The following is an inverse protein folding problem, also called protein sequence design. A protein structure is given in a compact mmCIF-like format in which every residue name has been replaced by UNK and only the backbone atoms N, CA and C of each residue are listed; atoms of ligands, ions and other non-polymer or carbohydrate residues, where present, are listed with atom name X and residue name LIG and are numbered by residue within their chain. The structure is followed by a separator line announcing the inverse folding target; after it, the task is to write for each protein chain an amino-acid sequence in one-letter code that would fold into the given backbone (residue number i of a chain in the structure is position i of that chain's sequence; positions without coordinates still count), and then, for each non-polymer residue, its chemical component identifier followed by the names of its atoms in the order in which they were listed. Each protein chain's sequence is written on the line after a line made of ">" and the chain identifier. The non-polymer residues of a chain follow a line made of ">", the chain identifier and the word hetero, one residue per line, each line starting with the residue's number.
data_IF_378826915292
#
_entry.id   IF_378826915292
#
_cell.length_a   1.000
_cell.length_b   1.000
_cell.length_c   1.000
_cell.angle_alpha   90.00
_cell.angle_beta   90.00
_cell.angle_gamma   90.00
#
_symmetry.space_group_name_H-M   'P 1'
#
loop_
_entity.id
_entity.type
_entity.pdbx_description
1 polymer ?
#
# COMPACT_ATOMS: atom_id res chain seq x y z
N UNK A 1 -8.50 8.69 -27.65
CA UNK A 1 -9.10 7.78 -26.45
C UNK A 1 -9.86 8.99 -25.18
N UNK A 2 -10.89 9.29 -24.62
CA UNK A 2 -11.81 10.23 -24.29
C UNK A 2 -11.03 9.80 -22.35
N UNK A 3 -11.05 11.32 -21.95
CA UNK A 3 -10.70 11.36 -20.72
C UNK A 3 -12.04 10.41 -19.82
N UNK A 4 -11.77 10.00 -18.70
CA UNK A 4 -13.11 9.66 -18.05
C UNK A 4 -12.68 10.32 -16.92
N UNK A 5 -13.96 10.99 -15.80
CA UNK A 5 -14.23 11.69 -15.30
C UNK A 5 -15.09 11.08 -14.28
N UNK A 6 -16.23 10.07 -14.76
CA UNK A 6 -16.82 9.38 -13.60
C UNK A 6 -16.29 8.00 -13.71
N UNK A 7 -16.51 7.27 -12.79
CA UNK A 7 -16.34 5.69 -12.66
C UNK A 7 -17.14 5.44 -13.48
N UNK A 8 -18.50 5.60 -13.86
CA UNK A 8 -19.57 4.88 -14.83
C UNK A 8 -19.03 5.40 -16.58
N UNK A 9 -18.95 5.82 -16.82
CA UNK A 9 -17.73 6.03 -17.68
C UNK A 9 -17.17 5.52 -18.42
N UNK A 10 -16.74 4.63 -17.44
CA UNK A 10 -15.60 3.38 -17.93
C UNK A 10 -16.38 2.26 -18.20
N UNK A 11 -16.22 1.26 -19.54
CA UNK A 11 -16.39 0.83 -20.22
C UNK A 11 -16.38 -1.08 -19.09
N UNK A 12 -17.26 -1.21 -18.88
CA UNK A 12 -17.52 -2.85 -17.89
C UNK A 12 -16.11 -3.54 -18.40
N UNK A 13 -15.67 -3.43 -19.53
CA UNK A 13 -15.09 -4.70 -20.37
C UNK A 13 -13.75 -3.93 -20.03
N UNK A 14 -13.06 -3.19 -19.88
CA UNK A 14 -12.13 -2.57 -19.15
C UNK A 14 -11.53 -3.09 -17.70
N UNK A 15 -12.86 -2.82 -16.60
CA UNK A 15 -12.77 -3.50 -15.41
C UNK A 15 -12.60 -5.05 -15.57
N UNK A 16 -13.27 -5.76 -16.67
CA UNK A 16 -13.10 -7.40 -16.59
C UNK A 16 -11.59 -7.74 -17.23
N UNK A 17 -11.04 -6.88 -18.15
CA UNK A 17 -9.73 -7.17 -18.55
C UNK A 17 -8.90 -6.67 -18.12
N UNK A 18 -9.06 -6.00 -16.19
CA UNK A 18 -8.04 -5.38 -15.93
C UNK A 18 -7.00 -4.72 -16.62
N UNK A 19 -7.35 -3.79 -17.32
CA UNK A 19 -6.74 -2.68 -18.23
C UNK A 19 -5.63 -1.87 -17.12
N UNK A 20 -5.03 -1.61 -17.40
CA UNK A 20 -3.88 -0.46 -16.46
C UNK A 20 -4.77 1.18 -17.06
N UNK A 21 -4.27 1.58 -16.28
CA UNK A 21 -4.90 2.93 -17.03
C UNK A 21 -3.50 4.30 -16.57
N UNK A 22 -3.24 5.29 -17.25
CA UNK A 22 -2.87 6.30 -16.63
C UNK A 22 -3.71 7.25 -15.86
N UNK A 23 -2.98 7.91 -14.98
CA UNK A 23 -3.25 8.85 -14.10
C UNK A 23 -2.41 9.74 -13.00
N UNK A 24 -2.95 11.25 -12.85
CA UNK A 24 -2.21 11.89 -12.14
C UNK A 24 -3.08 11.93 -10.66
N UNK A 25 -2.07 11.56 -9.32
CA UNK A 25 -2.98 11.87 -8.28
C UNK A 25 -2.62 13.63 -7.97
N UNK A 26 -4.28 13.98 -7.56
CA UNK A 26 -4.40 15.01 -7.03
C UNK A 26 -4.51 15.47 -5.31
N UNK A 27 -5.25 14.43 -4.52
CA UNK A 27 -5.46 14.39 -3.83
C UNK A 27 -5.47 13.25 -2.60
N UNK A 28 -5.57 12.76 -1.64
CA UNK A 28 -5.69 12.00 -0.74
C UNK A 28 -6.34 12.56 0.30
N UNK A 29 -7.75 11.45 0.14
CA UNK A 29 -9.32 11.68 0.67
C UNK A 29 -8.87 10.66 2.28
N UNK A 30 -9.75 10.72 3.04
CA UNK A 30 -9.77 9.51 3.81
C UNK A 30 -10.73 8.44 3.26
N UNK A 31 -11.50 8.63 1.94
CA UNK A 31 -12.03 7.47 1.26
C UNK A 31 -11.29 6.98 0.46
N UNK A 32 -10.11 7.33 -0.30
CA UNK A 32 -9.29 6.96 -1.18
C UNK A 32 -8.39 8.22 -1.90
N UNK A 33 -8.07 8.13 -2.63
CA UNK A 33 -6.76 8.40 -3.83
C UNK A 33 -8.12 9.38 -4.73
N UNK A 34 -7.58 10.80 -5.13
CA UNK A 34 -8.59 11.24 -5.97
C UNK A 34 -7.77 11.40 -7.48
N UNK A 35 -7.56 11.00 -8.49
CA UNK A 35 -7.16 10.89 -9.61
C UNK A 35 -7.74 11.15 -10.95
N UNK A 36 -7.14 12.21 -11.42
CA UNK A 36 -7.12 12.66 -12.70
C UNK A 36 -6.76 11.37 -13.65
N UNK A 37 -7.17 11.28 -14.35
CA UNK A 37 -7.05 10.28 -15.46
C UNK A 37 -6.18 10.47 -16.77
N UNK A 38 -5.32 10.31 -17.52
CA UNK A 38 -4.73 10.85 -18.78
C UNK A 38 -4.78 9.63 -19.55
N UNK A 39 -5.40 10.22 -20.86
CA UNK A 39 -5.40 9.27 -21.86
C UNK A 39 -3.85 9.38 -22.26
N UNK A 40 -3.58 7.98 -22.65
CA UNK A 40 -2.67 8.22 -23.42
C UNK A 40 -2.29 8.12 -25.35
N UNK A 41 -1.88 9.51 -24.97
CA UNK A 41 -2.05 9.99 -26.23
C UNK A 41 -1.20 9.86 -27.58
N UNK A 42 -1.05 10.21 -28.34
CA UNK A 42 -0.21 10.24 -29.50
C UNK A 42 0.00 11.52 -29.63
N UNK A 43 1.28 11.59 -30.35
CA UNK A 43 2.15 13.10 -29.96
C UNK A 43 1.46 14.14 -30.64
N UNK A 44 0.79 13.72 -31.79
CA UNK A 44 0.33 15.09 -32.55
C UNK A 44 -0.94 15.57 -32.18
N UNK A 45 -1.94 14.30 -31.76
CA UNK A 45 -3.75 15.21 -31.29
C UNK A 45 -3.89 15.44 -30.34
N UNK A 46 -2.08 15.41 -29.20
CA UNK A 46 -3.01 15.86 -27.79
C UNK A 46 -3.20 16.71 -27.18
N UNK A 47 -2.57 17.98 -27.41
CA UNK A 47 -2.56 19.40 -27.09
C UNK A 47 -3.78 20.27 -27.33
N UNK A 48 -4.65 20.36 -28.42
CA UNK A 48 -6.05 20.63 -28.63
C UNK A 48 -6.64 19.93 -26.91
N UNK A 49 -6.79 18.36 -27.60
CA UNK A 49 -7.91 17.48 -26.26
C UNK A 49 -7.31 17.70 -24.95
N UNK A 50 -6.32 18.26 -24.46
CA UNK A 50 -6.15 18.50 -23.05
C UNK A 50 -6.62 19.91 -22.81
N UNK A 51 -7.33 20.65 -23.87
CA UNK A 51 -7.72 21.91 -23.21
C UNK A 51 -9.06 22.26 -23.47
N UNK A 52 -9.59 21.38 -23.51
CA UNK A 52 -11.26 21.38 -23.65
C UNK A 52 -11.66 20.14 -23.09
N UNK A 53 -11.14 19.43 -22.53
CA UNK A 53 -11.83 18.35 -21.40
C UNK A 53 -11.54 18.92 -19.95
N UNK A 54 -12.82 18.60 -19.58
CA UNK A 54 -13.19 18.78 -17.79
C UNK A 54 -12.29 18.17 -16.80
N UNK A 55 -11.82 18.94 -15.63
CA UNK A 55 -11.11 18.88 -14.79
C UNK A 55 -11.73 17.85 -13.73
N UNK A 56 -12.18 16.16 -14.19
CA UNK A 56 -12.70 15.38 -13.40
C UNK A 56 -11.87 14.52 -12.67
N UNK A 57 -12.21 14.29 -11.75
CA UNK A 57 -11.04 13.35 -10.86
C UNK A 57 -11.95 12.09 -10.13
N UNK A 58 -11.08 11.07 -10.57
CA UNK A 58 -11.79 9.94 -10.28
C UNK A 58 -11.60 9.46 -8.72
N UNK A 59 -12.61 8.83 -8.02
CA UNK A 59 -11.68 8.72 -6.64
C UNK A 59 -11.13 6.95 -6.76
N UNK A 60 -10.44 6.40 -6.06
CA UNK A 60 -9.79 5.30 -6.39
C UNK A 60 -9.39 4.98 -5.08
N UNK A 61 -10.00 3.90 -4.62
CA UNK A 61 -10.19 2.68 -3.60
C UNK A 61 -8.78 1.87 -4.08
N UNK A 62 -7.73 1.35 -2.99
CA UNK A 62 -7.03 0.47 -3.14
C UNK A 62 -7.54 -0.97 -2.82
N UNK A 63 -7.64 -1.63 -3.84
CA UNK A 63 -8.13 -3.07 -3.90
C UNK A 63 -7.49 -4.17 -2.86
N UNK A 64 -8.27 -4.88 -2.17
CA UNK A 64 -7.60 -6.02 -1.43
C UNK A 64 -6.70 -5.21 -0.02
N UNK A 65 -7.17 -3.73 0.29
CA UNK A 65 -6.36 -3.05 1.67
C UNK A 65 -7.51 -2.69 2.27
N UNK A 66 -7.44 -2.88 3.69
CA UNK A 66 -8.23 -1.76 4.50
C UNK A 66 -6.86 -0.88 5.64
N UNK A 67 -7.12 0.12 5.11
CA UNK A 67 -6.20 1.45 5.65
C UNK A 67 -6.62 1.20 7.10
N UNK A 68 -5.20 1.17 7.87
CA UNK A 68 -5.26 1.44 9.67
C UNK A 68 -4.89 2.90 10.26
N UNK A 69 -5.06 2.88 10.98
CA UNK A 69 -5.13 4.30 12.01
C UNK A 69 -3.68 4.80 11.44
N UNK A 70 -3.72 5.93 10.74
CA UNK A 70 -1.69 6.62 10.03
C UNK A 70 -1.23 6.07 8.93
N UNK A 71 -2.15 4.90 7.88
CA UNK A 71 -2.27 4.25 6.61
C UNK A 71 -2.20 5.98 5.11
N UNK A 72 -3.15 6.75 5.81
CA UNK A 72 -3.58 8.25 5.21
C UNK A 72 -2.68 9.24 5.37
N UNK A 73 -1.74 9.19 6.20
CA UNK A 73 -0.89 10.29 6.91
C UNK A 73 0.44 9.61 5.95
N UNK A 74 0.75 8.21 5.96
CA UNK A 74 1.84 7.81 5.54
C UNK A 74 1.81 7.90 3.94
N UNK A 75 0.41 7.67 3.59
CA UNK A 75 0.27 7.68 1.66
C UNK A 75 0.63 9.05 1.16
N UNK A 76 0.12 10.77 2.13
CA UNK A 76 0.23 11.89 2.12
C UNK A 76 2.11 12.01 2.09
N UNK A 77 2.86 10.76 2.79
CA UNK A 77 4.22 11.60 3.14
C UNK A 77 4.80 10.84 1.46
N UNK A 78 4.52 9.61 1.21
CA UNK A 78 5.00 9.10 0.43
C UNK A 78 4.64 9.47 -1.57
N UNK A 79 3.70 9.75 -1.71
CA UNK A 79 3.05 10.68 -2.86
C UNK A 79 3.42 12.05 -3.23
N UNK A 80 4.12 12.77 -3.93
CA UNK A 80 3.62 14.09 -4.17
C UNK A 80 2.43 13.93 -5.05
N UNK A 81 2.22 15.86 -4.83
CA UNK A 81 0.63 16.02 -5.40
C UNK A 81 1.64 16.22 -6.80
N UNK A 82 0.60 16.02 -7.74
CA UNK A 82 0.37 15.77 -9.54
C UNK A 82 1.70 14.49 -9.69
N UNK A 83 1.99 13.73 -8.89
CA UNK A 83 2.50 12.83 -9.58
C UNK A 83 2.08 11.64 -10.64
N UNK A 84 2.41 11.42 -11.44
CA UNK A 84 2.17 10.39 -12.69
C UNK A 84 1.98 8.83 -11.88
N UNK A 85 1.19 8.45 -11.79
CA UNK A 85 0.79 6.97 -11.41
C UNK A 85 0.21 5.81 -12.37
N UNK A 86 0.07 4.97 -12.76
CA UNK A 86 -0.54 3.77 -12.86
C UNK A 86 -1.63 3.08 -12.14
N UNK A 87 -2.61 2.86 -12.45
CA UNK A 87 -3.82 1.88 -12.40
C UNK A 87 -4.72 1.43 -12.69
N UNK A 88 -4.48 0.01 -12.03
CA UNK A 88 -5.36 -1.29 -12.86
C UNK A 88 -6.48 -1.37 -12.17
N UNK A 89 -7.44 -1.40 -13.01
CA UNK A 89 -9.13 -1.20 -12.44
C UNK A 89 -9.11 -2.91 -12.09
N UNK A 90 -9.61 -2.96 -11.14
CA UNK A 90 -9.98 -4.71 -10.67
C UNK A 90 -11.97 -4.74 -10.76
N UNK A 91 -12.30 -3.22 -9.52
CA UNK A 91 -13.55 -3.61 -9.46
C UNK A 91 -14.09 -2.06 -10.12
N UNK A 92 -15.78 -1.99 -10.48
CA UNK A 92 -16.44 -0.75 -10.12
C UNK A 92 -17.29 -0.65 -9.18
N UNK A 93 -17.78 0.93 -8.72
CA UNK A 93 -18.39 1.21 -7.78
C UNK A 93 -19.42 1.94 -8.60
N UNK A 94 -20.33 2.76 -7.77
CA UNK A 94 -20.79 3.79 -8.63
C UNK A 94 -20.24 5.14 -8.69
N UNK A 95 -19.37 5.10 -7.43
CA UNK A 95 -19.09 6.57 -6.58
C UNK A 95 -17.31 6.17 -6.86
N UNK A 96 -16.76 4.92 -6.87
CA UNK A 96 -15.25 4.96 -6.72
C UNK A 96 -14.62 3.60 -7.62
N UNK A 97 -13.67 3.66 -7.71
CA UNK A 97 -13.12 2.42 -8.31
C UNK A 97 -12.18 1.83 -7.86
N UNK A 98 -12.44 0.32 -7.09
CA UNK A 98 -11.28 -0.40 -6.67
C UNK A 98 -9.95 -0.77 -7.86
N UNK A 99 -8.84 -0.21 -7.24
CA UNK A 99 -7.78 -0.34 -8.31
C UNK A 99 -6.55 -1.19 -7.42
N UNK A 100 -5.19 -1.73 -8.13
CA UNK A 100 -4.18 -1.60 -7.75
C UNK A 100 -3.85 -0.91 -7.98
N UNK A 101 -2.87 0.05 -7.46
CA UNK A 101 -2.06 1.41 -7.65
C UNK A 101 -0.60 1.01 -7.85
N UNK A 102 0.15 1.58 -9.05
CA UNK A 102 1.60 1.72 -9.49
C UNK A 102 2.44 2.90 -9.58
N UNK A 103 2.95 2.92 -8.62
CA UNK A 103 3.92 4.45 -8.45
C UNK A 103 5.44 3.69 -8.75
N UNK A 104 5.81 4.72 -9.62
CA UNK A 104 6.96 4.71 -9.64
C UNK A 104 8.14 5.43 -8.62
N UNK A 105 8.63 5.02 -7.94
CA UNK A 105 9.78 5.43 -6.99
C UNK A 105 11.01 5.47 -7.49
N UNK A 106 11.78 6.15 -9.00
CA UNK A 106 12.55 6.41 -9.19
C UNK A 106 12.56 5.97 -10.92
N UNK A 107 14.24 6.35 -11.47
CA UNK A 107 14.04 5.94 -13.17
C UNK A 107 13.45 4.68 -13.53
N UNK A 108 13.93 3.24 -12.51
CA UNK A 108 13.39 2.12 -13.16
C UNK A 108 12.39 1.33 -12.30
N UNK A 109 12.14 1.50 -10.51
CA UNK A 109 11.33 1.02 -10.10
C UNK A 109 9.94 1.33 -10.02
N UNK A 110 9.02 0.40 -10.63
CA UNK A 110 7.94 0.48 -10.13
C UNK A 110 7.54 -0.29 -9.01
N UNK A 111 6.66 0.00 -7.83
CA UNK A 111 5.97 -0.05 -6.50
C UNK A 111 4.76 -0.36 -6.89
N UNK A 112 4.01 -1.39 -6.20
CA UNK A 112 2.79 -1.49 -6.02
C UNK A 112 2.30 -0.88 -4.55
N UNK A 113 1.64 0.23 -4.71
CA UNK A 113 1.34 0.73 -2.79
C UNK A 113 0.16 -0.08 -2.19
N UNK A 114 -0.21 -1.05 -2.64
CA UNK A 114 -1.16 -1.89 -1.82
C UNK A 114 -0.33 -2.95 -1.15
N UNK A 115 0.73 -3.29 -2.04
CA UNK A 115 1.78 -4.17 -1.10
C UNK A 115 2.51 -3.50 -0.49
N UNK A 116 2.86 -2.07 -0.37
CA UNK A 116 4.02 -1.56 -0.15
C UNK A 116 3.46 -1.21 1.50
N UNK A 117 2.15 -0.80 1.31
CA UNK A 117 1.30 -0.60 2.21
C UNK A 117 1.45 -1.78 3.77
N UNK A 118 0.66 -2.75 2.82
CA UNK A 118 0.63 -4.24 3.90
C UNK A 118 2.24 -4.36 3.84
N UNK A 119 2.92 -4.34 3.45
CA UNK A 119 4.63 -4.64 3.86
C UNK A 119 5.32 -3.98 5.26
N UNK A 120 4.36 -2.07 5.21
CA UNK A 120 5.10 -1.54 6.34
C UNK A 120 4.09 -1.69 7.70
N UNK A 121 2.91 -2.67 7.30
CA UNK A 121 1.91 -2.77 8.54
C UNK A 121 1.11 -1.46 8.89
N UNK A 122 0.82 -0.52 7.31
CA UNK A 122 -0.37 -0.05 7.54
C UNK A 122 -1.55 0.09 7.45
N UNK A 123 -1.90 -1.12 6.72
CA UNK A 123 -3.00 -1.92 6.84
C UNK A 123 -2.96 -2.86 6.62
N UNK A 124 -4.11 -4.20 6.34
CA UNK A 124 -4.52 -5.27 6.52
C UNK A 124 -5.11 -5.61 5.38
N UNK A 125 -4.58 -6.89 4.76
CA UNK A 125 -5.39 -7.43 3.88
C UNK A 125 -6.91 -7.97 3.93
N UNK A 126 -7.62 -7.45 3.04
CA UNK A 126 -9.29 -7.28 2.66
C UNK A 126 -9.50 -8.28 1.50
N UNK A 127 -10.71 -8.31 1.25
CA UNK A 127 -10.95 -9.31 0.54
C UNK A 127 -11.56 -8.03 -1.08
N UNK A 128 -10.86 -8.67 -1.72
CA UNK A 128 -11.03 -7.97 -3.50
C UNK A 128 -12.57 -8.22 -4.22
N UNK A 129 -13.38 -7.06 -3.83
CA UNK A 129 -14.11 -7.51 -4.60
C UNK A 129 -14.86 -7.22 -6.29
N UNK A 130 -13.79 -6.45 -6.69
CA UNK A 130 -13.56 -6.73 -8.20
C UNK A 130 -13.60 -7.87 -9.06
N UNK A 131 -12.63 -8.91 -8.41
CA UNK A 131 -11.99 -9.92 -9.18
C UNK A 131 -12.79 -10.84 -9.26
N UNK A 132 -13.31 -12.07 -9.87
CA UNK A 132 -13.90 -13.51 -9.94
C UNK A 132 -12.76 -14.11 -8.82
N UNK A 133 -13.62 -15.12 -7.91
CA UNK A 133 -12.58 -15.67 -7.46
C UNK A 133 -12.12 -17.23 -7.67
N UNK A 134 -12.67 -17.50 -9.04
CA UNK A 134 -11.93 -18.76 -10.09
C UNK A 134 -11.20 -17.99 -11.17
N UNK A 135 -10.26 -16.75 -10.79
CA UNK A 135 -9.16 -16.14 -11.33
C UNK A 135 -7.98 -16.54 -10.99
N UNK A 136 -7.23 -16.81 -12.27
CA UNK A 136 -5.62 -17.07 -11.47
C UNK A 136 -4.99 -15.90 -11.05
N UNK A 137 -5.42 -15.14 -12.06
CA UNK A 137 -4.96 -13.58 -11.70
C UNK A 137 -5.65 -13.17 -9.50
N UNK A 138 -6.47 -13.61 -9.31
CA UNK A 138 -7.10 -13.46 -8.11
C UNK A 138 -6.50 -14.18 -7.48
N UNK A 139 -5.94 -15.24 -7.18
CA UNK A 139 -5.27 -15.81 -6.31
C UNK A 139 -3.68 -15.43 -6.35
N UNK A 140 -3.13 -15.02 -7.44
CA UNK A 140 -1.94 -14.48 -7.29
C UNK A 140 -1.68 -13.25 -6.52
N UNK A 141 -2.65 -12.08 -7.14
CA UNK A 141 -2.57 -11.30 -6.50
C UNK A 141 -3.26 -11.35 -4.82
N UNK A 142 -3.87 -11.93 -4.50
CA UNK A 142 -3.82 -12.48 -2.75
C UNK A 142 -3.27 -12.68 -2.34
N UNK A 143 -2.39 -13.97 -3.05
CA UNK A 143 -1.22 -14.26 -2.68
C UNK A 143 -0.20 -13.50 -1.99
N UNK A 144 -0.31 -12.41 -2.69
CA UNK A 144 1.15 -10.90 -2.99
C UNK A 144 0.76 -10.19 -1.90
N UNK A 145 -1.03 -10.01 -2.00
CA UNK A 145 -0.83 -8.98 -0.11
C UNK A 145 -1.09 -9.69 1.06
N UNK A 146 -1.50 -11.18 1.12
CA UNK A 146 -0.83 -12.10 2.34
C UNK A 146 0.00 -12.19 2.61
N UNK A 147 1.08 -12.44 1.26
CA UNK A 147 2.76 -12.53 1.62
C UNK A 147 3.42 -11.29 2.20
N UNK A 148 2.60 -9.87 1.45
CA UNK A 148 2.96 -9.09 2.35
C UNK A 148 2.75 -8.84 3.48
N UNK A 149 1.43 -9.42 3.81
CA UNK A 149 1.05 -8.63 5.75
C UNK A 149 1.73 -9.86 6.07
N UNK A 150 2.15 -10.75 6.40
CA UNK A 150 2.67 -11.79 7.08
C UNK A 150 4.30 -11.36 6.97
N UNK A 151 4.41 -11.02 6.04
CA UNK A 151 6.16 -10.34 6.65
C UNK A 151 5.93 -9.30 6.98
N UNK A 152 5.09 -8.15 7.28
CA UNK A 152 4.82 -6.80 8.00
C UNK A 152 4.51 -7.71 9.85
N UNK A 153 3.53 -8.76 9.65
CA UNK A 153 3.75 -9.82 10.85
C UNK A 153 5.24 -10.11 11.98
N UNK A 154 5.42 -10.84 10.70
CA UNK A 154 7.26 -11.16 10.73
C UNK A 154 8.19 -10.35 11.64
N UNK A 155 7.75 -8.92 10.69
CA UNK A 155 9.10 -7.79 11.12
C UNK A 155 8.39 -6.77 11.93
N UNK A 156 7.22 -7.40 12.74
CA UNK A 156 6.47 -6.98 13.71
C UNK A 156 6.52 -4.87 13.44
N UNK A 157 6.16 -4.71 12.41
CA UNK A 157 5.80 -3.59 11.58
C UNK A 157 4.41 -3.26 11.79
N UNK A 158 4.93 -1.66 12.06
CA UNK A 158 2.80 -0.91 12.08
C UNK A 158 2.20 -1.19 12.81
N UNK A 159 1.19 -1.49 12.31
CA UNK A 159 -0.34 -2.35 13.12
C UNK A 159 -0.01 -3.71 14.29
N UNK A 160 1.18 -4.27 13.80
CA UNK A 160 1.37 -5.51 14.41
C UNK A 160 3.06 -5.33 15.29
N UNK A 161 3.66 -4.15 15.83
CA UNK A 161 4.65 -3.78 16.44
C UNK A 161 3.77 -4.21 18.03
N UNK A 162 3.83 -5.56 18.74
CA UNK A 162 3.49 -5.77 19.80
C UNK A 162 4.04 -4.89 20.79
N UNK A 163 3.35 -3.23 21.26
CA UNK A 163 3.79 -3.05 22.51
C UNK A 163 3.79 -3.28 23.52
N UNK A 164 3.90 -4.78 23.60
CA UNK A 164 3.56 -5.14 24.97
C UNK A 164 4.30 -6.66 25.50
N UNK A 165 4.26 -7.67 24.19
CA UNK A 165 5.23 -8.75 24.34
C UNK A 165 6.76 -8.97 24.56
N UNK A 166 7.50 -7.67 23.91
CA UNK A 166 8.73 -7.24 23.68
C UNK A 166 9.33 -6.61 25.14
N UNK A 167 8.53 -5.48 25.39
CA UNK A 167 8.39 -4.56 26.56
C UNK A 167 8.34 -5.73 27.96
N UNK A 168 6.89 -6.39 27.84
CA UNK A 168 6.92 -7.08 28.92
C UNK A 168 8.15 -8.27 29.47
N UNK A 169 8.70 -8.88 28.13
CA UNK A 169 9.63 -9.91 28.44
C UNK A 169 11.30 -9.21 28.64
N UNK A 170 11.45 -8.19 27.82
CA UNK A 170 12.22 -6.97 28.93
C UNK A 170 12.51 -7.12 30.32
N UNK A 171 11.28 -6.30 30.59
CA UNK A 171 10.86 -6.03 31.79
C UNK A 171 11.19 -7.69 33.03
N UNK A 172 10.50 -8.31 32.84
CA UNK A 172 10.80 -9.81 33.32
C UNK A 172 12.25 -10.44 33.38
N UNK A 173 12.87 -10.30 32.07
CA UNK A 173 13.98 -10.46 31.88
C UNK A 173 15.28 -9.54 32.78
N UNK A 174 15.22 -8.45 33.11
CA UNK A 174 15.47 -7.20 33.84
C UNK A 174 15.14 -7.80 35.40
N UNK A 175 14.28 -8.12 35.24
CA UNK A 175 13.60 -8.20 36.81
C UNK A 175 14.16 -9.52 37.66
N UNK A 176 14.61 -10.41 36.62
CA UNK A 176 15.05 -11.42 37.27
C UNK A 176 15.95 -11.68 37.98
N UNK A 177 16.74 -12.13 39.00
CA UNK A 177 17.15 -12.87 39.90
C UNK A 177 18.58 -13.22 39.26
N UNK A 178 18.09 -13.74 37.92
CA UNK A 178 19.07 -14.57 37.06
C UNK A 178 20.10 -14.06 36.85
N UNK A 179 19.74 -13.12 36.40
CA UNK A 179 20.61 -11.48 35.06
C UNK A 179 21.86 -10.86 36.59
N UNK A 180 21.07 -10.67 37.71
CA UNK A 180 21.86 -10.93 38.65
C UNK A 180 22.98 -11.15 39.63
N UNK A 181 22.62 -12.74 39.41
CA UNK A 181 23.73 -13.79 39.25
C UNK A 181 24.87 -14.16 38.41
N UNK A 182 24.48 -13.74 37.23
CA UNK A 182 25.20 -13.83 35.82
C UNK A 182 25.86 -12.84 35.91
N UNK A 183 25.75 -11.66 36.28
CA UNK A 183 26.72 -9.99 36.25
C UNK A 183 27.42 -10.47 37.60
N UNK A 184 26.95 -11.63 38.54
CA UNK A 184 27.58 -11.58 39.92
C UNK A 184 28.96 -12.93 39.36
N UNK A 185 28.71 -13.65 38.78
CA UNK A 185 29.55 -14.61 38.21
C UNK A 185 30.55 -13.97 37.61
N UNK A 186 30.10 -13.42 36.55
CA UNK A 186 31.27 -13.07 35.36
C UNK A 186 32.05 -12.01 36.26
N UNK A 187 31.48 -10.89 37.37
CA UNK A 187 31.97 -10.00 38.10
C UNK A 187 33.66 -11.48 38.64
N UNK A 188 32.85 -12.33 39.73
CA UNK A 188 34.00 -13.49 39.67
C UNK A 188 34.78 -13.71 39.23
N UNK A 189 34.70 -14.15 38.16
CA UNK A 189 35.68 -14.87 36.86
C UNK A 189 36.40 -13.77 36.62
N UNK A 190 36.09 -12.73 36.41
CA UNK A 190 36.87 -11.34 35.55
C UNK A 190 38.13 -11.35 37.08
N UNK A 191 38.19 -10.98 37.91
CA UNK A 191 38.23 -11.56 39.10
C UNK A 191 39.67 -12.69 39.28
N UNK A 192 39.17 -13.72 39.19
CA UNK A 192 39.93 -15.16 39.25
C UNK A 192 40.96 -14.78 37.95
N UNK A 193 40.65 -14.10 36.95
CA UNK A 193 41.76 -13.96 35.93
C UNK A 193 42.67 -13.04 35.99
N UNK A 194 43.03 -12.08 36.68
CA UNK A 194 43.37 -11.37 37.50
C UNK A 194 44.96 -11.19 38.65
N UNK A 195 44.82 -12.97 38.78
CA UNK A 195 45.81 -13.42 39.87
C UNK A 195 46.99 -14.05 39.13
#
# INVERSE_FOLDING_TARGET
>A
TTKFTNPLEIPVEFVEKNVKLRGKLHHITEKGLEVEHIPISIPFISAIQRKWQPEGLLLIRLAGVELAAGGTAWLQRELLPKQPLWFQLLGRDSSALECLVLVHKGRFSSTCLNEELLSQGLARAARIEGLPHHSRLYWKLHKRLLQAELNAVNKNKGIWKEQTYSERVKEHINSNKFLQRLKQFVSWVRSSTER
#
